data_IF_088116554884
#
_entry.id   IF_088116554884
#
_cell.length_a   1.000
_cell.length_b   1.000
_cell.length_c   1.000
_cell.angle_alpha   90.00
_cell.angle_beta   90.00
_cell.angle_gamma   90.00
#
_symmetry.space_group_name_H-M   'P 1'
#
loop_
_entity.id
_entity.type
_entity.pdbx_description
1 polymer ?
#
# COMPACT_ATOMS: atom_id res chain seq x y z
N UNK A 1 11.30 -12.89 9.92
CA UNK A 1 10.59 -12.75 8.61
C UNK A 1 9.28 -12.73 9.82
N UNK A 2 8.42 -11.47 9.80
CA UNK A 2 7.19 -11.41 9.93
C UNK A 2 6.32 -11.74 8.77
N UNK A 3 5.37 -12.62 8.47
CA UNK A 3 4.39 -13.47 7.90
C UNK A 3 3.33 -12.11 8.15
N UNK A 4 3.27 -11.18 7.00
CA UNK A 4 2.09 -10.39 6.61
C UNK A 4 1.07 -11.38 6.56
N UNK A 5 -0.19 -11.03 7.14
CA UNK A 5 -1.30 -11.47 7.61
C UNK A 5 -2.07 -11.55 6.47
N UNK A 6 -2.07 -10.82 5.73
CA UNK A 6 -2.71 -10.31 4.24
C UNK A 6 -1.86 -10.54 2.82
N UNK A 7 -1.33 -11.09 2.10
CA UNK A 7 -0.37 -10.94 0.50
C UNK A 7 -1.38 -10.71 0.04
N UNK A 8 -2.13 -11.09 0.02
CA UNK A 8 -3.02 -10.79 -1.69
C UNK A 8 -3.97 -8.84 -1.13
N UNK A 9 -3.99 -8.14 -0.06
CA UNK A 9 -3.84 -7.07 0.22
C UNK A 9 -2.99 -6.55 0.28
N UNK A 10 -1.19 -6.81 0.37
CA UNK A 10 -0.18 -6.72 0.16
C UNK A 10 0.20 -6.18 -1.08
N UNK A 11 0.12 -7.38 -2.00
CA UNK A 11 0.17 -7.43 -3.24
C UNK A 11 -0.80 -6.43 -4.48
N UNK A 12 -2.04 -6.00 -4.28
CA UNK A 12 -2.72 -5.30 -4.49
C UNK A 12 -2.38 -3.93 -3.80
N UNK A 13 -1.74 -3.44 -2.73
CA UNK A 13 -1.85 -2.68 -2.68
C UNK A 13 -0.56 -1.69 -3.12
N UNK A 14 0.58 -2.56 -3.39
CA UNK A 14 1.81 -2.85 -4.18
C UNK A 14 1.56 -2.48 -5.48
N UNK A 15 0.56 -3.16 -6.48
CA UNK A 15 0.64 -2.69 -7.80
C UNK A 15 -0.25 -1.83 -7.93
N UNK A 16 -1.57 -1.53 -6.98
CA UNK A 16 -1.73 -0.25 -7.36
C UNK A 16 -0.93 1.65 -7.38
N UNK A 17 0.01 1.27 -5.81
CA UNK A 17 1.07 1.90 -6.00
C UNK A 17 1.91 2.27 -7.13
N UNK A 18 2.07 1.01 -7.48
CA UNK A 18 3.18 1.10 -8.95
C UNK A 18 2.29 1.61 -10.20
N UNK A 19 1.12 1.19 -10.63
CA UNK A 19 0.22 2.01 -11.58
C UNK A 19 0.14 3.36 -11.04
N UNK A 20 -0.10 3.49 -9.66
CA UNK A 20 0.06 5.27 -9.71
C UNK A 20 1.48 5.67 -9.82
N UNK A 21 2.29 5.12 -9.35
CA UNK A 21 3.94 5.90 -9.65
C UNK A 21 4.00 7.03 -8.64
N UNK A 22 4.79 7.73 -9.56
CA UNK A 22 5.40 9.13 -8.97
C UNK A 22 4.25 9.97 -8.23
N UNK A 23 2.98 9.95 -8.82
CA UNK A 23 1.61 10.75 -8.96
C UNK A 23 1.37 10.21 -7.36
N UNK A 24 1.53 8.86 -7.30
CA UNK A 24 0.93 9.12 -5.73
C UNK A 24 -0.63 8.57 -4.94
N UNK A 25 -0.84 8.57 -4.01
CA UNK A 25 -2.32 8.09 -3.90
C UNK A 25 -2.63 8.47 -2.27
N UNK A 26 -4.06 8.70 -2.50
CA UNK A 26 -4.19 8.85 -0.92
C UNK A 26 -5.11 7.73 -0.14
N UNK A 27 -5.25 7.19 0.82
CA UNK A 27 -5.98 6.55 1.59
C UNK A 27 -7.15 6.11 1.02
N UNK A 28 -7.85 7.04 1.11
CA UNK A 28 -8.87 7.10 0.58
C UNK A 28 -9.27 6.07 -1.17
N UNK A 29 -8.77 6.89 -1.72
CA UNK A 29 -8.78 6.52 -3.30
C UNK A 29 -8.16 4.95 -3.43
N UNK A 30 -7.14 4.50 -2.62
CA UNK A 30 -6.59 3.26 -2.41
C UNK A 30 -8.11 2.11 -1.44
N UNK A 31 -8.45 3.00 -0.73
CA UNK A 31 -9.67 2.07 -0.44
C UNK A 31 -10.65 1.55 -1.12
N UNK A 32 -10.76 3.25 -1.88
CA UNK A 32 -11.68 2.12 -3.22
C UNK A 32 -11.97 1.38 -4.08
N UNK A 33 -10.70 1.69 -4.29
CA UNK A 33 -10.38 0.64 -5.22
C UNK A 33 -9.98 -0.77 -4.90
N UNK A 34 -9.65 -1.09 -4.01
CA UNK A 34 -9.89 -2.28 -2.75
C UNK A 34 -11.00 -2.57 -2.31
N UNK A 35 -12.02 -1.81 -2.58
CA UNK A 35 -13.22 -2.19 -2.24
C UNK A 35 -14.08 -3.13 -3.42
N UNK A 36 -14.16 -1.76 -4.45
CA UNK A 36 -14.40 -2.00 -5.93
C UNK A 36 -13.86 -3.68 -6.44
N UNK A 37 -12.39 -3.61 -5.95
CA UNK A 37 -12.09 -4.94 -6.41
C UNK A 37 -12.48 -6.55 -6.10
N UNK A 38 -13.32 -6.07 -4.57
CA UNK A 38 -13.57 -7.62 -3.77
C UNK A 38 -12.73 -8.44 -3.50
N UNK A 39 -11.79 -8.53 -3.95
CA UNK A 39 -11.32 -10.21 -3.94
C UNK A 39 -10.42 -9.96 -2.59
N UNK A 40 -9.63 -8.57 -1.91
CA UNK A 40 -8.69 -8.21 -1.47
C UNK A 40 -9.14 -8.42 0.01
N UNK A 41 -10.62 -7.52 0.01
CA UNK A 41 -11.64 -7.96 1.42
C UNK A 41 -12.97 -8.05 1.23
N UNK A 42 -13.29 -9.35 0.46
CA UNK A 42 -14.97 -9.36 0.51
C UNK A 42 -15.32 -9.03 1.44
N UNK A 43 -15.14 -9.09 2.62
CA UNK A 43 -16.30 -8.81 3.56
C UNK A 43 -15.94 -7.38 4.58
N UNK A 44 -15.27 -6.92 3.90
CA UNK A 44 -15.23 -5.13 4.41
C UNK A 44 -16.07 -4.15 3.76
N UNK A 45 -16.30 -3.38 4.50
CA UNK A 45 -16.56 -2.01 3.89
C UNK A 45 -16.08 -1.20 4.04
N UNK A 46 -15.99 0.12 2.85
CA UNK A 46 -14.76 1.04 2.58
C UNK A 46 -13.90 1.80 3.55
N UNK A 47 -14.63 1.62 4.29
CA UNK A 47 -14.43 2.49 5.83
C UNK A 47 -13.36 1.55 6.41
N UNK A 48 -13.63 0.50 6.68
CA UNK A 48 -13.25 -0.86 7.72
C UNK A 48 -11.74 -0.78 6.66
N UNK A 49 -11.57 -0.97 5.33
CA UNK A 49 -11.05 -1.19 4.24
C UNK A 49 -9.73 -0.08 4.58
N UNK A 50 -9.77 1.70 4.38
CA UNK A 50 -9.58 2.48 4.82
C UNK A 50 -9.03 3.03 5.69
N UNK A 51 -9.22 2.41 6.87
CA UNK A 51 -8.52 2.22 8.12
C UNK A 51 -7.22 1.13 8.14
N UNK A 52 -7.36 0.13 7.60
CA UNK A 52 -6.18 -1.06 7.48
C UNK A 52 -5.01 -0.40 6.25
N UNK A 53 -5.63 0.14 5.51
CA UNK A 53 -4.36 0.70 4.32
C UNK A 53 -3.94 2.22 4.84
N UNK A 54 -4.80 2.70 5.64
CA UNK A 54 -3.84 4.05 6.80
C UNK A 54 -3.08 2.96 7.65
N UNK A 55 -3.15 1.92 8.03
CA UNK A 55 -2.23 1.32 9.18
C UNK A 55 -1.04 0.76 8.51
N UNK A 56 -1.62 0.17 6.95
CA UNK A 56 -0.17 -0.14 5.65
C UNK A 56 0.87 0.79 5.67
N UNK A 57 0.15 1.69 4.81
CA UNK A 57 1.09 2.98 4.78
C UNK A 57 1.37 3.49 5.67
N UNK A 58 1.15 3.71 7.09
CA UNK A 58 1.87 4.38 8.07
C UNK A 58 3.04 3.13 8.75
N UNK A 59 2.57 1.63 8.44
CA UNK A 59 3.95 0.70 8.89
C UNK A 59 4.95 0.55 7.50
N UNK A 60 4.62 0.88 6.30
CA UNK A 60 5.14 0.82 5.12
C UNK A 60 6.26 1.84 5.14
N UNK A 61 6.04 2.98 6.07
CA UNK A 61 6.64 4.44 6.11
C UNK A 61 7.56 4.51 7.62
N UNK A 62 7.56 4.13 8.04
CA UNK A 62 7.89 4.51 9.37
C UNK A 62 8.25 3.16 10.69
N UNK A 63 7.75 1.97 10.11
CA UNK A 63 7.84 0.75 11.17
C UNK A 63 9.24 0.04 9.95
N UNK A 64 9.30 0.14 8.78
CA UNK A 64 10.47 -0.43 8.45
C UNK A 64 11.70 0.51 8.42
N UNK A 65 12.69 0.17 8.75
CA UNK A 65 14.35 0.65 8.59
C UNK A 65 14.07 1.86 7.32
N UNK A 66 14.56 3.03 7.30
CA UNK A 66 14.05 4.04 5.93
C UNK A 66 14.95 3.71 4.66
N UNK A 67 16.14 2.37 4.81
CA UNK A 67 16.27 1.61 3.72
C UNK A 67 15.70 0.63 3.35
N UNK A 68 14.79 0.41 4.06
CA UNK A 68 13.72 -0.73 3.94
C UNK A 68 12.34 -0.03 3.52
N UNK A 69 12.23 1.50 3.94
CA UNK A 69 10.71 1.86 3.58
C UNK A 69 9.94 2.23 2.36
N UNK A 70 9.48 0.72 2.08
CA UNK A 70 8.88 0.70 0.57
C UNK A 70 8.24 2.05 0.16
N UNK A 71 7.61 2.73 1.03
CA UNK A 71 6.80 4.08 0.62
C UNK A 71 7.33 4.95 1.39
N UNK A 72 7.31 6.01 0.60
CA UNK A 72 7.25 7.62 1.14
C UNK A 72 6.17 8.60 1.26
N UNK A 73 5.72 9.31 2.25
CA UNK A 73 4.88 10.34 2.35
C UNK A 73 5.18 11.67 1.48
N UNK A 74 4.18 11.88 1.42
CA UNK A 74 3.91 13.32 0.37
C UNK A 74 3.20 14.42 1.62
N UNK A 75 3.32 15.83 1.05
CA UNK A 75 2.41 16.13 2.09
C UNK A 75 0.60 15.89 1.92
N UNK A 76 -0.04 16.18 2.93
CA UNK A 76 -1.15 16.52 3.03
C UNK A 76 -1.47 14.49 3.05
N UNK A 77 -1.03 13.58 3.60
CA UNK A 77 -1.06 11.97 3.91
C UNK A 77 -1.61 11.48 2.21
N UNK A 78 -0.78 11.95 1.57
CA UNK A 78 -0.40 11.70 0.35
C UNK A 78 0.81 10.41 0.26
N UNK A 79 0.85 9.34 -0.35
CA UNK A 79 2.08 8.47 -0.47
C UNK A 79 2.24 8.27 -1.68
N UNK A 80 3.92 7.97 -2.10
CA UNK A 80 3.92 7.26 -3.25
C UNK A 80 5.01 6.42 -3.05
N UNK A 81 5.34 5.41 -4.48
CA UNK A 81 6.18 4.07 -3.95
C UNK A 81 8.01 4.91 -3.60
N UNK A 82 8.95 4.78 -2.99
CA UNK A 82 10.02 4.46 -2.75
C UNK A 82 10.93 4.01 -4.51
N UNK A 83 11.15 4.75 -4.77
CA UNK A 83 11.77 4.63 -6.48
C UNK A 83 12.82 3.54 -5.75
N UNK A 84 14.18 3.81 -4.71
CA UNK A 84 15.25 2.88 -4.37
C UNK A 84 14.50 1.76 -4.15
N UNK A 85 13.36 1.05 -3.84
CA UNK A 85 12.76 -0.08 -3.61
C UNK A 85 11.76 -0.66 -4.47
N UNK A 86 11.63 0.18 -5.74
CA UNK A 86 10.76 -0.49 -6.63
C UNK A 86 11.15 -1.67 -7.55
N UNK A 87 12.65 -1.87 -7.66
CA UNK A 87 13.24 -2.99 -8.13
C UNK A 87 13.10 -4.03 -7.20
N UNK A 88 12.95 -4.04 -5.94
CA UNK A 88 12.58 -5.07 -4.96
C UNK A 88 11.09 -5.54 -5.39
N UNK A 89 10.16 -5.48 -5.84
CA UNK A 89 8.66 -5.21 -6.00
C UNK A 89 8.21 -6.38 -7.52
N UNK A 90 9.15 -5.64 -8.26
CA UNK A 90 9.02 -6.35 -9.80
C UNK A 90 9.87 -7.49 -9.76
N UNK A 91 10.66 -7.76 -8.83
CA UNK A 91 11.10 -9.35 -8.67
C UNK A 91 11.06 -10.68 -8.09
N UNK A 92 9.42 -10.16 -7.47
CA UNK A 92 8.18 -11.04 -6.79
C UNK A 92 7.79 -11.64 -8.17
N UNK A 93 8.40 -12.36 -9.21
CA UNK A 93 8.16 -13.89 -9.75
C UNK A 93 7.47 -15.16 -9.35
#
# INVERSE_FOLDING_TARGET
>A
MNRIKYPNARTFFLNQATKWGMDGFTVPQMATEMHNDGSVYPNLNQQQIQTRIATYAKKFCTEFDPRESILEPLKAKHYRLNFEHHTDIKSAK
#
